data_IF_949958822604
#
_entry.id   IF_949958822604
#
_cell.length_a   1.000
_cell.length_b   1.000
_cell.length_c   1.000
_cell.angle_alpha   90.00
_cell.angle_beta   90.00
_cell.angle_gamma   90.00
#
_symmetry.space_group_name_H-M   'P 1'
#
loop_
_entity.id
_entity.type
_entity.pdbx_description
1 polymer ?
#
# COMPACT_ATOMS: atom_id res chain seq x y z
N UNK A 1 -20.18 11.14 -8.44
CA UNK A 1 -20.29 12.33 -9.72
C UNK A 1 -19.36 11.89 -10.99
N UNK A 2 -19.64 11.85 -12.09
CA UNK A 2 -18.29 12.62 -13.37
C UNK A 2 -18.51 14.00 -12.87
N UNK A 3 -16.76 14.19 -13.12
CA UNK A 3 -16.23 15.42 -13.16
C UNK A 3 -15.83 16.30 -11.80
N UNK A 4 -15.94 14.86 -10.59
CA UNK A 4 -15.88 15.51 -9.72
C UNK A 4 -13.93 15.30 -9.14
N UNK A 5 -13.49 16.09 -7.91
CA UNK A 5 -12.20 16.34 -7.91
C UNK A 5 -11.85 15.96 -6.63
N UNK A 6 -10.78 14.73 -6.65
CA UNK A 6 -10.64 14.50 -5.09
C UNK A 6 -8.96 14.60 -4.78
N UNK A 7 -8.61 15.69 -4.21
CA UNK A 7 -7.52 16.30 -3.10
C UNK A 7 -6.67 15.36 -1.85
N UNK A 8 -6.05 14.62 -2.08
CA UNK A 8 -5.34 14.12 -1.05
C UNK A 8 -4.16 14.71 -0.72
N UNK A 9 -4.49 15.62 0.82
CA UNK A 9 -3.09 16.39 1.33
C UNK A 9 -1.85 15.69 1.87
N UNK A 10 -1.30 16.65 2.38
CA UNK A 10 -0.09 15.83 3.57
C UNK A 10 -0.51 14.78 4.43
N UNK A 11 -0.02 14.14 4.91
CA UNK A 11 0.05 13.45 6.64
C UNK A 11 0.15 14.26 7.21
N UNK A 12 -0.36 14.93 8.30
CA UNK A 12 -0.06 15.81 8.96
C UNK A 12 0.28 14.82 10.81
N UNK A 13 -0.36 14.38 10.66
CA UNK A 13 -0.52 13.24 12.13
C UNK A 13 0.79 12.25 12.39
N UNK A 14 0.16 10.83 12.76
CA UNK A 14 0.92 9.60 12.83
C UNK A 14 0.67 9.09 11.14
N UNK A 15 1.21 8.32 10.80
CA UNK A 15 1.77 7.80 9.72
C UNK A 15 2.54 7.97 8.49
N UNK A 16 2.72 7.57 7.51
CA UNK A 16 3.34 7.51 6.33
C UNK A 16 2.85 7.44 4.79
N UNK A 17 1.93 6.72 5.21
CA UNK A 17 1.37 6.04 3.20
C UNK A 17 -0.58 6.38 3.84
N UNK A 18 -0.91 6.71 2.71
CA UNK A 18 -2.55 6.31 3.01
C UNK A 18 -3.05 5.44 1.15
N UNK A 19 -3.70 4.94 1.33
CA UNK A 19 -4.20 4.15 0.33
C UNK A 19 -5.42 4.90 -0.51
N UNK A 20 -5.79 4.79 -1.84
CA UNK A 20 -6.56 5.30 -2.17
C UNK A 20 -7.39 3.79 -3.41
N UNK A 21 -8.88 3.51 -3.13
CA UNK A 21 -8.96 2.10 -3.58
C UNK A 21 -10.45 2.79 -4.56
N UNK A 22 -10.45 2.51 -6.23
CA UNK A 22 -11.48 2.52 -6.39
C UNK A 22 -12.42 1.35 -6.63
N UNK A 23 -13.84 1.42 -6.37
CA UNK A 23 -14.46 0.31 -7.01
C UNK A 23 -14.39 -0.06 -8.32
N UNK A 24 -13.95 -1.52 -8.41
CA UNK A 24 -13.50 -2.41 -9.86
C UNK A 24 -12.13 -2.64 -9.86
N UNK A 25 -11.37 -1.55 -9.45
CA UNK A 25 -9.65 -1.35 -9.55
C UNK A 25 -9.70 -0.73 -10.83
N UNK A 26 -8.03 -0.50 -10.68
CA UNK A 26 -7.58 0.36 -12.01
C UNK A 26 -6.92 -0.56 -12.77
N UNK A 27 -7.04 -0.19 -14.04
CA UNK A 27 -6.79 -1.51 -15.30
C UNK A 27 -4.93 -1.29 -15.51
N UNK A 28 -4.62 -2.16 -15.16
CA UNK A 28 -3.17 -2.52 -15.63
C UNK A 28 -2.71 -3.47 -16.56
N UNK A 29 -1.76 -3.78 -17.27
CA UNK A 29 -1.58 -4.86 -17.99
C UNK A 29 -0.42 -5.58 -16.64
N UNK A 30 -0.32 -6.89 -16.67
CA UNK A 30 -0.23 -8.17 -15.64
C UNK A 30 1.77 -8.17 -16.15
N UNK A 31 2.15 -8.05 -14.96
CA UNK A 31 3.16 -8.63 -14.93
C UNK A 31 3.73 -9.34 -13.89
N UNK A 32 4.24 -10.42 -14.28
CA UNK A 32 4.42 -11.97 -12.95
C UNK A 32 3.11 -12.25 -12.68
N UNK A 33 1.73 -12.60 -13.64
CA UNK A 33 0.36 -12.04 -13.06
C UNK A 33 0.34 -11.77 -11.62
N UNK A 34 0.88 -10.43 -11.31
CA UNK A 34 0.50 -9.11 -10.37
C UNK A 34 0.65 -7.73 -11.43
N UNK A 35 -0.17 -6.99 -10.57
CA UNK A 35 -0.07 -5.61 -11.10
C UNK A 35 0.70 -4.13 -10.06
N UNK A 36 0.83 -4.97 -9.29
CA UNK A 36 2.15 -3.80 -8.53
C UNK A 36 3.10 -2.96 -9.49
N UNK A 37 3.78 -1.95 -8.61
CA UNK A 37 4.61 -1.23 -9.22
C UNK A 37 5.86 -1.40 -8.26
N UNK A 38 6.82 -2.39 -9.29
CA UNK A 38 8.74 -2.19 -8.78
C UNK A 38 9.06 -1.23 -9.43
N UNK A 39 9.10 0.29 -8.84
CA UNK A 39 9.95 1.33 -9.49
C UNK A 39 11.34 1.05 -9.96
N UNK A 40 11.88 0.67 -9.22
CA UNK A 40 13.39 0.76 -9.50
C UNK A 40 13.64 -0.29 -10.42
N UNK A 41 12.75 -1.61 -10.94
CA UNK A 41 12.87 -2.17 -11.98
C UNK A 41 12.28 -1.68 -13.47
N UNK A 42 11.28 -0.64 -12.99
CA UNK A 42 10.50 0.27 -13.94
C UNK A 42 9.55 -0.83 -14.97
N UNK A 43 8.77 -1.73 -13.88
CA UNK A 43 7.13 -2.98 -14.70
C UNK A 43 6.50 -2.91 -13.26
N UNK A 44 5.46 -3.65 -13.71
CA UNK A 44 4.45 -3.43 -13.16
C UNK A 44 3.48 -2.15 -13.01
N UNK A 45 2.19 -2.05 -12.57
CA UNK A 45 1.31 -1.37 -12.29
C UNK A 45 0.74 -0.22 -14.07
N UNK A 46 0.85 1.67 -13.48
CA UNK A 46 1.10 2.35 -14.57
C UNK A 46 2.32 2.52 -15.39
N UNK A 47 3.15 1.89 -16.37
CA UNK A 47 4.08 1.97 -17.00
C UNK A 47 5.22 1.73 -16.53
N UNK A 48 5.48 0.90 -15.08
CA UNK A 48 6.79 0.94 -14.35
C UNK A 48 7.08 1.96 -13.05
N UNK A 49 6.17 3.02 -13.41
CA UNK A 49 6.88 4.28 -12.60
C UNK A 49 5.51 4.95 -11.65
N UNK A 50 5.75 6.10 -10.58
CA UNK A 50 5.12 6.68 -10.23
C UNK A 50 4.41 7.63 -11.04
N UNK A 51 3.04 7.53 -10.54
CA UNK A 51 1.77 8.95 -11.21
C UNK A 51 2.78 9.80 -11.39
N UNK A 52 2.37 10.90 -12.45
CA UNK A 52 2.84 12.48 -12.78
C UNK A 52 1.92 12.70 -13.10
N UNK A 53 1.79 14.13 -13.55
CA UNK A 53 0.79 15.34 -14.08
C UNK A 53 0.63 15.44 -15.21
N UNK A 54 -0.84 14.89 -15.61
CA UNK A 54 -1.66 14.55 -16.75
C UNK A 54 -1.56 13.02 -16.85
N UNK A 55 -1.17 11.89 -16.47
CA UNK A 55 -1.08 10.40 -16.62
C UNK A 55 -2.82 10.73 -16.36
N UNK A 56 -3.30 9.54 -17.21
CA UNK A 56 -4.69 8.88 -16.95
C UNK A 56 -4.83 7.58 -17.14
N UNK A 57 -5.48 6.88 -15.70
CA UNK A 57 -5.99 5.66 -15.22
C UNK A 57 -6.88 5.59 -15.96
N UNK A 58 -7.00 4.52 -16.74
CA UNK A 58 -8.51 3.57 -16.95
C UNK A 58 -8.80 2.49 -15.61
N UNK A 59 -10.08 2.55 -15.51
CA UNK A 59 -10.90 2.02 -14.47
C UNK A 59 -11.49 0.27 -15.00
N UNK A 60 -11.39 -0.73 -14.32
CA UNK A 60 -12.08 -1.80 -14.67
C UNK A 60 -13.36 -1.98 -15.03
N UNK A 61 -14.08 -2.03 -16.02
CA UNK A 61 -15.76 -2.20 -16.09
C UNK A 61 -16.11 -2.83 -14.38
N UNK A 62 -17.40 -1.78 -14.29
CA UNK A 62 -18.04 -2.66 -12.89
C UNK A 62 -19.27 -3.46 -13.82
N UNK A 63 -19.36 -4.38 -12.77
CA UNK A 63 -20.25 -5.34 -12.88
C UNK A 63 -21.90 -4.75 -12.38
N UNK A 64 -22.55 -4.03 -13.08
CA UNK A 64 -24.01 -3.44 -12.74
C UNK A 64 -24.90 -4.03 -11.72
N UNK A 65 -24.36 -5.62 -11.45
CA UNK A 65 -24.95 -6.23 -10.81
C UNK A 65 -24.85 -6.41 -8.80
N UNK A 66 -23.54 -5.87 -9.14
CA UNK A 66 -22.74 -5.77 -7.57
C UNK A 66 -22.91 -4.76 -7.01
N UNK A 67 -24.03 -5.23 -5.99
CA UNK A 67 -24.52 -4.14 -4.53
C UNK A 67 -22.67 -3.91 -3.83
N UNK A 68 -22.80 -2.22 -4.09
CA UNK A 68 -21.58 -2.11 -3.34
C UNK A 68 -22.46 -2.49 -1.17
N UNK A 69 -21.30 -3.22 -0.81
CA UNK A 69 -21.64 -3.95 0.52
C UNK A 69 -21.69 -2.37 1.44
N UNK A 70 -22.51 -2.11 2.27
CA UNK A 70 -22.30 -0.83 3.11
C UNK A 70 -20.41 -0.40 3.55
N UNK A 71 -20.11 0.32 2.93
CA UNK A 71 -18.80 1.24 2.87
C UNK A 71 -18.07 1.59 4.34
N UNK A 72 -17.59 0.87 5.48
CA UNK A 72 -17.07 1.24 6.90
C UNK A 72 -16.41 0.30 7.35
N UNK A 73 -15.15 -0.11 7.37
CA UNK A 73 -14.19 -0.66 8.04
C UNK A 73 -14.78 -1.16 9.53
N UNK A 74 -15.42 -1.35 10.21
CA UNK A 74 -15.69 -1.52 11.56
C UNK A 74 -14.16 -1.34 12.52
N UNK A 75 -14.09 -0.58 13.15
CA UNK A 75 -13.28 0.36 14.02
C UNK A 75 -12.27 -0.41 14.91
N UNK A 76 -12.92 -1.54 15.40
CA UNK A 76 -11.69 -2.23 15.42
C UNK A 76 -10.83 -3.58 14.23
N UNK A 77 -11.25 -3.15 13.60
CA UNK A 77 -10.10 -3.85 12.41
C UNK A 77 -9.10 -2.75 11.78
N UNK A 78 -9.75 -1.30 11.99
CA UNK A 78 -8.46 -0.42 11.97
C UNK A 78 -7.49 -0.36 12.54
N UNK A 79 -5.98 -0.13 12.08
CA UNK A 79 -4.54 -0.48 12.91
C UNK A 79 -4.60 0.71 13.43
N UNK A 80 -4.01 0.54 15.01
CA UNK A 80 -3.42 1.62 15.63
C UNK A 80 -2.38 2.45 14.87
N UNK A 81 -2.24 3.59 14.64
CA UNK A 81 -1.00 4.30 13.87
C UNK A 81 -0.50 5.02 14.61
N UNK A 82 0.25 5.14 15.26
CA UNK A 82 0.75 6.06 16.44
C UNK A 82 2.95 6.64 15.56
N UNK A 83 3.04 7.39 16.27
CA UNK A 83 4.36 8.07 16.33
C UNK A 83 5.68 7.00 16.90
N UNK A 84 5.08 6.05 17.93
CA UNK A 84 6.07 4.78 18.72
C UNK A 84 5.44 3.87 18.01
N UNK A 85 6.34 2.91 18.11
CA UNK A 85 6.14 1.33 17.52
C UNK A 85 7.12 0.25 17.98
N UNK A 86 5.86 -0.65 18.37
CA UNK A 86 6.52 -2.04 18.93
C UNK A 86 6.58 -2.86 17.97
N UNK A 87 7.77 -3.48 17.11
CA UNK A 87 8.04 -4.32 16.12
C UNK A 87 8.03 -5.45 16.48
N UNK A 88 6.88 -6.85 16.20
CA UNK A 88 7.70 -7.78 16.66
C UNK A 88 8.70 -8.37 15.51
N UNK A 89 9.84 -8.89 15.79
CA UNK A 89 10.88 -9.98 14.73
C UNK A 89 10.88 -11.20 15.21
N UNK A 90 11.32 -11.79 14.38
CA UNK A 90 11.73 -13.28 14.19
C UNK A 90 13.38 -13.19 14.28
N UNK A 91 14.26 -13.66 14.56
CA UNK A 91 15.66 -13.53 14.61
C UNK A 91 15.97 -14.66 13.60
N UNK A 92 17.04 -14.03 12.69
CA UNK A 92 17.54 -14.63 11.54
C UNK A 92 18.28 -13.58 10.69
N UNK A 93 18.70 -14.56 9.65
CA UNK A 93 19.63 -15.66 9.48
C UNK A 93 21.00 -15.42 10.92
N UNK A 94 21.77 -14.05 10.32
CA UNK A 94 22.90 -13.89 11.22
C UNK A 94 22.76 -13.24 12.52
N UNK A 95 22.04 -13.36 13.69
CA UNK A 95 21.52 -13.32 14.76
C UNK A 95 21.80 -14.23 15.97
N UNK A 96 22.97 -15.43 15.39
CA UNK A 96 23.59 -16.14 16.57
C UNK A 96 24.60 -15.87 16.73
N UNK A 97 25.20 -16.35 18.22
CA UNK A 97 26.48 -15.68 18.27
C UNK A 97 27.34 -16.30 18.08
N UNK A 98 27.47 -16.52 16.66
CA UNK A 98 28.68 -16.85 16.01
C UNK A 98 29.16 -15.27 15.17
N UNK A 99 28.47 -14.45 15.51
CA UNK A 99 28.20 -12.82 14.69
C UNK A 99 28.32 -12.03 15.33
N UNK A 100 27.17 -12.23 16.72
CA UNK A 100 27.62 -11.17 17.58
C UNK A 100 27.31 -11.45 19.13
N UNK A 101 28.08 -11.21 20.11
CA UNK A 101 27.81 -11.08 21.32
C UNK A 101 26.34 -11.16 21.90
N UNK A 102 26.20 -12.11 22.97
CA UNK A 102 25.48 -11.76 23.89
C UNK A 102 24.54 -10.59 24.16
N UNK A 103 24.90 -10.00 25.05
CA UNK A 103 25.40 -8.47 25.35
C UNK A 103 24.71 -7.36 24.27
N UNK A 104 25.18 -7.74 22.99
CA UNK A 104 24.87 -6.75 22.44
C UNK A 104 23.56 -7.15 20.99
N UNK A 105 22.79 -8.18 21.21
CA UNK A 105 21.78 -8.87 21.16
C UNK A 105 20.72 -8.20 22.09
N UNK A 106 21.02 -8.00 23.38
CA UNK A 106 20.24 -7.40 24.37
C UNK A 106 19.53 -6.38 24.76
N UNK A 107 20.67 -4.97 23.83
CA UNK A 107 20.39 -3.73 23.53
C UNK A 107 20.19 -3.57 22.35
#
# INVERSE_FOLDING_TARGET
>A
EKGQELVIGKIKEAGARAYLLVQGGIQCPDYLDAKATFTLGQFGGHAGRALRTGDILHLCTLDRGRETASNLVPAELLPEIGKQWELHVIPGPQGAPDFFSAEYVET
#
